data_IF_795948821998
#
_entry.id   IF_795948821998
#
_cell.length_a   1.000
_cell.length_b   1.000
_cell.length_c   1.000
_cell.angle_alpha   90.00
_cell.angle_beta   90.00
_cell.angle_gamma   90.00
#
_symmetry.space_group_name_H-M   'P 1'
#
loop_
_entity.id
_entity.type
_entity.pdbx_description
1 polymer ?
#
# COMPACT_ATOMS: atom_id res chain seq x y z
N UNK A 1 -17.06 -20.08 -21.92
CA UNK A 1 -17.97 -19.17 -21.93
C UNK A 1 -19.32 -20.08 -22.44
N UNK A 2 -20.49 -19.85 -21.51
CA UNK A 2 -21.90 -20.00 -22.40
C UNK A 2 -22.20 -18.60 -22.31
N UNK A 3 -22.35 -18.37 -23.50
CA UNK A 3 -22.65 -16.72 -23.86
C UNK A 3 -24.21 -17.05 -24.48
N UNK A 4 -24.97 -16.16 -24.32
CA UNK A 4 -26.51 -16.14 -24.70
C UNK A 4 -26.44 -14.90 -25.86
N UNK A 5 -26.14 -15.19 -27.22
CA UNK A 5 -26.24 -14.29 -28.24
C UNK A 5 -27.33 -13.98 -28.68
N UNK A 6 -27.71 -12.62 -28.69
CA UNK A 6 -28.75 -11.90 -29.28
C UNK A 6 -28.66 -11.42 -30.36
N UNK A 7 -28.39 -11.74 -31.96
CA UNK A 7 -28.35 -11.46 -32.86
C UNK A 7 -29.26 -10.61 -33.52
N UNK A 8 -29.37 -9.11 -33.40
CA UNK A 8 -30.20 -8.59 -34.18
C UNK A 8 -29.78 -8.32 -35.80
N UNK A 9 -30.35 -8.99 -37.14
CA UNK A 9 -29.59 -8.62 -37.79
C UNK A 9 -30.62 -7.34 -38.37
N UNK A 10 -30.59 -6.15 -38.75
CA UNK A 10 -31.14 -5.29 -39.29
C UNK A 10 -31.06 -5.43 -40.66
N UNK A 11 -32.62 -6.19 -41.20
CA UNK A 11 -32.45 -6.27 -42.16
C UNK A 11 -33.41 -4.71 -42.61
N UNK A 12 -32.35 -3.97 -43.31
CA UNK A 12 -33.41 -2.89 -43.58
C UNK A 12 -32.35 -1.71 -44.16
N UNK A 13 -31.56 -1.77 -45.14
CA UNK A 13 -31.42 -1.02 -46.04
C UNK A 13 -32.24 -1.83 -47.45
N UNK A 14 -33.19 -1.35 -48.04
CA UNK A 14 -34.28 -1.85 -49.21
C UNK A 14 -33.05 -1.70 -50.04
N UNK A 15 -32.75 -2.12 -50.73
CA UNK A 15 -33.14 -2.93 -52.20
C UNK A 15 -33.57 -4.20 -52.11
N UNK A 16 -35.35 -4.49 -52.33
CA UNK A 16 -35.68 -5.75 -52.32
C UNK A 16 -35.58 -7.09 -52.79
N UNK A 17 -35.74 -8.03 -51.90
CA UNK A 17 -36.30 -9.25 -52.05
C UNK A 17 -36.25 -10.23 -50.83
N UNK A 18 -37.00 -10.31 -50.38
CA UNK A 18 -37.07 -11.63 -48.92
C UNK A 18 -36.13 -12.71 -49.51
N UNK A 19 -35.18 -12.35 -48.86
CA UNK A 19 -34.09 -13.80 -48.49
C UNK A 19 -33.93 -14.19 -47.64
N UNK A 20 -34.35 -15.20 -46.50
CA UNK A 20 -33.25 -15.48 -45.66
C UNK A 20 -32.03 -15.78 -45.97
N UNK A 21 -31.59 -15.20 -45.06
CA UNK A 21 -29.64 -15.40 -45.17
C UNK A 21 -29.03 -16.54 -45.83
N UNK A 22 -29.89 -17.89 -46.07
CA UNK A 22 -29.64 -18.93 -46.92
C UNK A 22 -29.30 -18.45 -48.13
N UNK A 23 -29.66 -17.56 -49.12
CA UNK A 23 -29.65 -17.33 -50.25
C UNK A 23 -28.87 -16.38 -50.62
N UNK A 24 -28.08 -15.74 -50.06
CA UNK A 24 -26.70 -15.09 -50.85
C UNK A 24 -25.92 -15.35 -51.23
N UNK A 25 -26.45 -15.73 -52.82
CA UNK A 25 -25.29 -16.17 -53.78
C UNK A 25 -24.42 -15.41 -53.77
N UNK A 26 -23.16 -15.31 -53.21
CA UNK A 26 -21.72 -14.58 -53.46
C UNK A 26 -21.58 -13.27 -53.09
N UNK A 27 -23.14 -12.04 -52.49
CA UNK A 27 -23.29 -11.18 -52.19
C UNK A 27 -22.96 -10.68 -50.50
N UNK A 28 -21.42 -10.12 -50.27
CA UNK A 28 -21.53 -10.23 -48.73
C UNK A 28 -22.16 -8.84 -47.94
N UNK A 29 -22.33 -9.02 -46.49
CA UNK A 29 -23.29 -8.56 -46.13
C UNK A 29 -22.66 -8.01 -44.68
N UNK A 30 -22.81 -6.59 -43.93
CA UNK A 30 -22.36 -6.63 -42.49
C UNK A 30 -23.66 -6.48 -41.60
N UNK A 31 -23.39 -6.76 -40.42
CA UNK A 31 -23.58 -6.91 -38.85
C UNK A 31 -23.54 -6.59 -38.14
N UNK A 32 -24.40 -5.91 -37.42
CA UNK A 32 -23.94 -5.96 -35.28
C UNK A 32 -24.56 -6.78 -34.92
N UNK A 33 -23.68 -7.46 -34.05
CA UNK A 33 -24.41 -8.24 -32.67
C UNK A 33 -24.43 -7.53 -31.50
N UNK A 34 -25.16 -7.70 -30.50
CA UNK A 34 -24.77 -7.21 -29.06
C UNK A 34 -25.28 -9.03 -28.31
N UNK A 35 -24.29 -9.09 -27.56
CA UNK A 35 -23.77 -10.23 -27.00
C UNK A 35 -24.14 -10.00 -25.70
N UNK A 36 -24.76 -10.70 -24.84
CA UNK A 36 -24.51 -10.68 -23.01
C UNK A 36 -24.31 -12.20 -22.82
N UNK A 37 -22.91 -11.78 -21.57
CA UNK A 37 -22.25 -13.20 -21.32
C UNK A 37 -21.69 -12.64 -19.76
N UNK A 38 -22.93 -13.76 -18.90
CA UNK A 38 -22.31 -13.47 -17.48
C UNK A 38 -20.41 -13.94 -17.43
N UNK A 39 -20.31 -12.88 -16.57
CA UNK A 39 -18.87 -12.69 -16.40
C UNK A 39 -18.54 -13.27 -14.71
N UNK A 40 -17.78 -14.63 -14.60
CA UNK A 40 -17.40 -15.05 -13.62
C UNK A 40 -15.85 -14.98 -13.47
N UNK A 41 -15.75 -13.88 -12.34
CA UNK A 41 -14.57 -13.38 -11.75
C UNK A 41 -13.60 -14.82 -11.77
N UNK A 42 -12.55 -14.49 -12.40
CA UNK A 42 -11.22 -15.38 -12.57
C UNK A 42 -10.16 -14.54 -12.44
N UNK A 43 -10.09 -13.65 -11.86
CA UNK A 43 -9.26 -13.03 -10.85
C UNK A 43 -8.45 -13.32 -10.02
N UNK A 44 -7.29 -13.78 -9.64
CA UNK A 44 -6.60 -14.90 -8.56
C UNK A 44 -5.21 -13.59 -8.55
N UNK A 45 -4.62 -13.93 -7.18
CA UNK A 45 -3.43 -13.18 -6.74
C UNK A 45 -3.29 -12.23 -7.28
N UNK A 46 -4.35 -10.74 -7.06
CA UNK A 46 -4.57 -9.62 -7.55
C UNK A 46 -3.66 -9.37 -6.23
N UNK A 47 -2.59 -8.12 -6.52
CA UNK A 47 -1.65 -7.39 -5.55
C UNK A 47 -1.62 -5.89 -5.99
N UNK A 48 -1.07 -5.05 -5.33
CA UNK A 48 -1.00 -3.77 -5.26
C UNK A 48 -0.04 -3.26 -4.11
N UNK A 49 1.61 -2.49 -5.42
CA UNK A 49 2.38 -2.32 -4.92
C UNK A 49 2.72 -0.96 -5.86
N UNK A 50 3.55 0.02 -5.19
CA UNK A 50 4.25 1.04 -5.88
C UNK A 50 5.15 0.56 -6.85
N UNK A 51 5.29 1.54 -8.27
CA UNK A 51 6.21 1.34 -9.23
C UNK A 51 7.16 1.32 -8.62
N UNK A 52 7.80 2.27 -7.73
CA UNK A 52 9.13 2.32 -7.09
C UNK A 52 9.48 1.13 -6.11
N UNK A 53 8.69 0.11 -5.92
CA UNK A 53 8.91 -1.06 -4.92
C UNK A 53 9.02 -0.94 -3.91
N UNK A 54 8.43 0.48 -3.56
CA UNK A 54 8.95 0.96 -1.71
C UNK A 54 8.11 0.35 -0.73
N UNK A 55 6.70 -0.06 -1.20
CA UNK A 55 6.20 -0.75 -0.74
C UNK A 55 6.50 -2.48 0.36
N UNK A 56 6.34 -2.48 1.06
CA UNK A 56 6.80 -3.48 1.92
C UNK A 56 5.78 -4.78 2.47
N UNK A 57 4.16 -3.50 2.58
CA UNK A 57 3.30 -4.52 3.11
C UNK A 57 1.97 -3.90 2.39
N UNK A 58 0.84 -4.55 1.96
CA UNK A 58 -0.69 -3.38 2.32
C UNK A 58 -1.45 -3.95 3.05
N UNK A 59 -1.73 -2.66 3.41
CA UNK A 59 -2.90 -3.02 4.97
C UNK A 59 -4.32 -2.20 4.91
N UNK A 60 -5.68 -3.08 4.97
CA UNK A 60 -6.74 -3.05 4.57
C UNK A 60 -6.89 -1.74 5.61
N UNK A 61 -8.23 -1.28 5.25
CA UNK A 61 -8.66 -0.64 6.39
C UNK A 61 -9.51 -0.58 7.08
N UNK A 62 -9.81 -0.49 8.31
CA UNK A 62 -10.91 -1.20 9.22
C UNK A 62 -12.24 -0.61 9.30
N UNK A 63 -13.39 -1.35 8.80
CA UNK A 63 -14.43 -1.04 8.84
C UNK A 63 -15.00 0.06 9.98
N UNK A 64 -15.33 1.34 10.25
CA UNK A 64 -16.01 2.28 10.35
C UNK A 64 -16.67 3.54 10.67
N UNK A 65 -18.05 3.34 9.64
CA UNK A 65 -19.04 3.70 9.12
C UNK A 65 -18.98 4.42 7.74
N UNK A 66 -19.94 5.56 7.60
CA UNK A 66 -19.67 5.51 5.88
C UNK A 66 -18.84 6.50 5.38
N UNK A 67 -17.56 7.41 6.32
CA UNK A 67 -16.60 7.54 5.54
C UNK A 67 -14.80 7.80 6.41
N UNK A 68 -14.60 7.43 4.90
CA UNK A 68 -13.09 7.12 5.39
C UNK A 68 -12.68 8.19 5.88
N UNK A 69 -11.87 7.74 7.10
CA UNK A 69 -10.53 8.63 8.09
C UNK A 69 -9.58 8.07 8.37
N UNK A 70 -8.67 8.90 6.99
CA UNK A 70 -7.15 8.25 6.95
C UNK A 70 -6.98 8.92 8.16
N UNK A 71 -7.01 7.47 9.18
CA UNK A 71 -5.87 7.76 10.45
C UNK A 71 -5.13 6.41 10.95
N UNK A 72 -3.87 6.27 11.55
CA UNK A 72 -3.31 4.49 11.53
C UNK A 72 -3.96 3.92 11.81
N UNK A 73 -4.93 3.80 12.89
CA UNK A 73 -5.42 3.29 13.96
C UNK A 73 -6.89 2.22 13.50
N UNK A 74 -7.34 3.26 12.09
CA UNK A 74 -8.01 2.59 11.20
C UNK A 74 -7.65 1.46 9.67
N UNK A 75 -6.45 1.22 10.13
CA UNK A 75 -5.85 0.14 8.99
C UNK A 75 -5.52 -1.01 10.12
N UNK A 76 -5.80 -2.46 9.60
CA UNK A 76 -5.67 -3.57 9.98
C UNK A 76 -4.14 -3.82 10.09
N UNK A 77 -3.24 -3.55 10.81
CA UNK A 77 -1.92 -3.63 10.64
C UNK A 77 -1.48 -5.36 11.37
N UNK A 78 -2.49 -6.06 12.05
CA UNK A 78 -2.55 -7.80 12.21
C UNK A 78 -2.26 -8.58 10.63
N UNK A 79 -3.28 -8.32 9.40
CA UNK A 79 -3.31 -8.87 8.50
C UNK A 79 -2.75 -8.02 7.63
N UNK A 80 -1.29 -8.03 7.02
CA UNK A 80 -0.60 -7.58 6.20
C UNK A 80 -0.96 -8.36 4.59
N UNK A 81 -1.15 -7.89 3.41
CA UNK A 81 -0.80 -8.36 2.26
C UNK A 81 -2.55 -9.28 2.40
N UNK A 82 -3.95 -8.27 2.70
CA UNK A 82 -4.70 -9.81 2.52
C UNK A 82 -4.99 -9.70 1.03
N UNK A 83 -5.74 -10.68 1.19
CA UNK A 83 -5.98 -11.48 -0.54
C UNK A 83 -7.34 -10.62 -0.90
N UNK A 84 -7.14 -10.04 -2.30
CA UNK A 84 -7.99 -9.10 -3.24
C UNK A 84 -9.15 -9.91 -3.74
N UNK A 85 -10.31 -9.99 -3.55
CA UNK A 85 -11.11 -10.89 -4.04
C UNK A 85 -12.25 -9.97 -4.63
N UNK A 86 -12.44 -10.39 -6.10
CA UNK A 86 -13.53 -9.85 -6.79
C UNK A 86 -15.01 -10.42 -6.78
N UNK A 87 -16.15 -9.99 -6.83
CA UNK A 87 -17.59 -10.73 -6.93
C UNK A 87 -17.50 -10.97 -8.42
N UNK A 88 -18.17 -12.13 -9.32
CA UNK A 88 -18.94 -12.09 -10.14
C UNK A 88 -19.96 -11.17 -10.57
N UNK A 89 -19.63 -10.73 -12.03
CA UNK A 89 -20.86 -9.94 -12.45
C UNK A 89 -21.37 -10.63 -13.37
N UNK A 90 -22.70 -11.30 -12.79
CA UNK A 90 -23.96 -11.35 -14.29
C UNK A 90 -24.34 -10.32 -14.60
N UNK A 91 -24.24 -8.98 -14.52
CA UNK A 91 -25.34 -7.98 -15.53
C UNK A 91 -24.47 -7.22 -15.94
N UNK A 92 -23.23 -6.72 -16.07
CA UNK A 92 -22.46 -5.30 -16.42
C UNK A 92 -20.92 -6.06 -17.85
N UNK A 93 -21.70 -7.41 -18.27
CA UNK A 93 -20.82 -8.03 -19.00
C UNK A 93 -21.28 -7.91 -20.39
N UNK A 94 -21.23 -7.21 -21.39
CA UNK A 94 -21.67 -6.80 -22.62
C UNK A 94 -20.78 -6.86 -23.49
N UNK A 95 -20.93 -7.65 -24.83
CA UNK A 95 -20.04 -7.59 -26.19
C UNK A 95 -20.60 -6.98 -27.11
N UNK A 96 -20.13 -6.17 -27.98
CA UNK A 96 -20.44 -5.96 -29.04
C UNK A 96 -20.18 -6.35 -30.53
N UNK A 97 -20.23 -6.88 -31.36
CA UNK A 97 -19.84 -7.06 -32.67
C UNK A 97 -20.09 -6.82 -33.59
N UNK A 98 -19.62 -6.36 -34.08
CA UNK A 98 -19.50 -5.52 -35.79
C UNK A 98 -18.92 -6.85 -36.88
N UNK A 99 -19.36 -7.20 -38.14
CA UNK A 99 -19.14 -8.82 -38.43
C UNK A 99 -19.48 -7.98 -40.11
N UNK A 100 -18.79 -9.01 -40.88
CA UNK A 100 -18.86 -9.41 -42.59
C UNK A 100 -19.09 -10.28 -42.65
N UNK A 101 -20.15 -11.01 -43.32
CA UNK A 101 -20.09 -12.77 -43.88
C UNK A 101 -19.99 -12.35 -45.52
N UNK A 102 -19.44 -13.43 -46.22
CA UNK A 102 -19.52 -13.54 -47.27
C UNK A 102 -19.68 -15.32 -47.69
N UNK A 103 -20.91 -15.65 -47.92
CA UNK A 103 -21.05 -17.15 -48.06
C UNK A 103 -21.38 -18.25 -46.92
N UNK A 104 -20.45 -18.92 -46.52
CA UNK A 104 -20.44 -19.64 -45.11
C UNK A 104 -19.19 -18.70 -44.63
N UNK A 105 -18.30 -17.58 -44.76
CA UNK A 105 -17.34 -17.42 -44.27
C UNK A 105 -17.67 -16.45 -43.47
N UNK A 106 -17.24 -15.86 -42.34
CA UNK A 106 -17.64 -14.52 -41.67
C UNK A 106 -16.39 -14.03 -40.43
N UNK A 107 -16.24 -12.36 -40.61
CA UNK A 107 -15.14 -11.87 -40.17
C UNK A 107 -15.96 -10.64 -38.94
N UNK A 108 -15.35 -11.08 -37.54
CA UNK A 108 -16.28 -10.45 -36.32
C UNK A 108 -15.03 -9.77 -35.73
N UNK A 109 -15.18 -8.68 -35.46
CA UNK A 109 -14.61 -7.79 -34.51
C UNK A 109 -15.42 -7.65 -33.34
N UNK A 110 -15.20 -7.80 -32.37
CA UNK A 110 -16.00 -7.99 -31.10
C UNK A 110 -15.39 -7.43 -29.98
N UNK A 111 -15.76 -6.43 -28.89
CA UNK A 111 -15.23 -5.52 -28.33
C UNK A 111 -16.49 -5.62 -26.57
N UNK A 112 -15.76 -6.47 -26.05
CA UNK A 112 -16.18 -6.69 -24.69
C UNK A 112 -16.00 -5.62 -23.76
N UNK A 113 -16.87 -5.21 -22.42
CA UNK A 113 -16.83 -4.78 -21.77
C UNK A 113 -17.08 -5.76 -20.36
N UNK A 114 -16.39 -6.21 -19.41
CA UNK A 114 -16.63 -6.42 -18.00
C UNK A 114 -16.31 -5.72 -16.96
N UNK A 115 -17.04 -5.63 -15.69
CA UNK A 115 -16.31 -4.74 -14.49
C UNK A 115 -17.16 -5.97 -13.55
N UNK A 116 -15.85 -6.01 -12.40
CA UNK A 116 -15.70 -6.93 -11.10
C UNK A 116 -15.77 -5.80 -10.50
N UNK A 117 -16.80 -5.52 -9.11
CA UNK A 117 -16.83 -5.13 -8.01
C UNK A 117 -15.62 -6.15 -7.20
N UNK A 118 -14.86 -5.16 -6.51
CA UNK A 118 -14.29 -5.97 -4.90
C UNK A 118 -14.87 -6.95 -4.16
N UNK A 119 -14.64 -7.93 -3.51
CA UNK A 119 -14.84 -8.32 -2.34
C UNK A 119 -14.45 -7.93 -0.94
N UNK A 120 -15.31 -7.44 -0.30
CA UNK A 120 -15.29 -6.69 1.12
C UNK A 120 -14.34 -8.19 1.87
N UNK A 121 -13.63 -7.37 3.25
CA UNK A 121 -12.79 -8.58 3.42
C UNK A 121 -13.83 -9.36 4.46
N UNK A 122 -14.90 -9.04 4.56
CA UNK A 122 -16.26 -9.76 6.02
C UNK A 122 -17.46 -10.21 4.66
N UNK A 123 -17.06 -10.90 3.59
CA UNK A 123 -18.35 -10.93 2.76
C UNK A 123 -19.08 -12.28 3.23
N UNK A 124 -20.00 -12.04 4.17
CA UNK A 124 -20.92 -12.66 4.75
C UNK A 124 -22.77 -12.55 3.85
N UNK A 125 -22.48 -11.60 3.34
CA UNK A 125 -23.91 -11.38 2.52
C UNK A 125 -24.45 -9.78 2.55
N UNK A 126 -23.45 -8.65 3.46
CA UNK A 126 -23.84 -7.95 3.75
C UNK A 126 -23.47 -6.96 2.38
N UNK A 127 -24.73 -5.98 2.62
CA UNK A 127 -24.18 -4.79 1.49
C UNK A 127 -22.39 -4.22 1.91
N UNK A 128 -21.88 -3.62 0.28
CA UNK A 128 -20.63 -3.28 0.50
C UNK A 128 -20.44 -1.69 0.65
N UNK A 129 -19.54 -1.70 1.88
CA UNK A 129 -19.50 -0.64 2.62
C UNK A 129 -18.38 0.27 1.63
N UNK A 130 -18.06 1.48 1.74
CA UNK A 130 -16.96 1.82 0.70
C UNK A 130 -15.38 1.76 1.51
N UNK A 131 -15.60 1.32 2.95
CA UNK A 131 -14.09 1.32 3.30
C UNK A 131 -13.77 -0.01 3.02
N UNK A 132 -14.12 -1.22 2.42
CA UNK A 132 -13.72 -2.61 1.90
C UNK A 132 -13.04 -2.75 0.76
N UNK A 133 -13.00 -1.25 0.55
CA UNK A 133 -11.66 -1.03 -0.82
C UNK A 133 -10.94 0.03 -0.79
N UNK A 134 -9.87 0.24 0.59
CA UNK A 134 -9.17 1.20 1.20
C UNK A 134 -8.29 0.39 1.46
N UNK A 135 -6.74 0.70 1.00
CA UNK A 135 -5.41 -0.01 1.16
C UNK A 135 -4.60 0.45 1.63
N UNK A 136 -3.37 0.79 2.54
CA UNK A 136 -2.67 1.25 2.80
C UNK A 136 -0.99 0.75 2.25
N UNK A 137 -0.86 1.68 1.18
CA UNK A 137 0.67 0.87 1.41
C UNK A 137 2.14 1.23 1.69
N UNK A 138 1.91 0.67 2.76
CA UNK A 138 2.98 0.87 4.03
C UNK A 138 4.88 0.69 3.17
N UNK A 139 5.30 1.49 3.94
CA UNK A 139 6.99 1.34 3.57
C UNK A 139 7.85 0.75 4.77
N UNK A 140 9.03 0.58 4.90
CA UNK A 140 10.00 0.31 5.55
C UNK A 140 9.85 0.54 6.91
N UNK A 141 9.76 1.45 7.31
CA UNK A 141 9.71 2.04 8.66
C UNK A 141 8.29 1.52 9.53
N UNK A 142 7.05 1.96 9.01
CA UNK A 142 6.21 1.69 9.25
C UNK A 142 6.15 0.12 9.79
N UNK A 143 6.23 -0.89 8.83
CA UNK A 143 6.70 -2.36 8.76
C UNK A 143 6.76 -3.11 9.64
N UNK A 144 8.55 -2.27 9.89
CA UNK A 144 9.23 -2.89 10.61
C UNK A 144 9.23 -2.13 12.06
N UNK A 145 8.36 -1.48 12.39
CA UNK A 145 7.95 -1.11 14.02
C UNK A 145 7.04 -1.83 14.63
N UNK A 146 5.96 -2.36 14.07
CA UNK A 146 4.69 -3.44 14.10
C UNK A 146 4.99 -4.48 13.86
N UNK A 147 6.13 -4.96 13.09
CA UNK A 147 6.68 -6.07 12.83
C UNK A 147 7.52 -6.00 13.71
N UNK A 148 8.27 -5.61 14.76
CA UNK A 148 9.54 -5.43 15.74
C UNK A 148 10.55 -5.72 15.21
N UNK A 149 10.88 -5.48 13.67
CA UNK A 149 12.08 -6.13 13.08
C UNK A 149 13.60 -4.78 13.39
N UNK A 150 13.81 -4.76 14.69
CA UNK A 150 15.05 -4.06 15.52
C UNK A 150 15.61 -3.60 14.65
N UNK A 151 16.52 -5.02 13.94
CA UNK A 151 17.39 -4.35 13.44
C UNK A 151 17.60 -3.76 11.91
N UNK A 152 16.37 -4.08 11.21
CA UNK A 152 16.03 -3.69 10.31
C UNK A 152 15.38 -2.31 9.98
N UNK A 153 14.57 -1.90 11.23
CA UNK A 153 14.25 -0.33 11.64
C UNK A 153 15.32 0.00 12.08
N UNK A 154 16.18 0.02 12.44
CA UNK A 154 17.67 0.64 12.66
C UNK A 154 18.36 1.18 11.64
N UNK A 155 18.47 0.10 10.86
CA UNK A 155 19.27 0.45 9.42
C UNK A 155 18.58 1.41 8.63
N UNK A 156 17.09 1.41 8.62
CA UNK A 156 16.52 2.32 7.71
C UNK A 156 16.64 3.96 8.39
N UNK A 157 15.97 3.80 10.12
CA UNK A 157 16.24 4.93 10.50
C UNK A 157 17.50 5.86 10.08
N UNK A 158 18.85 4.94 10.31
CA UNK A 158 20.03 5.23 10.26
C UNK A 158 20.04 6.08 9.00
N UNK A 159 19.36 5.51 7.63
CA UNK A 159 19.48 6.34 6.40
C UNK A 159 18.69 7.58 6.61
N UNK A 160 17.52 7.65 7.58
CA UNK A 160 16.60 8.99 7.74
C UNK A 160 17.53 9.84 7.66
N UNK A 161 17.00 10.76 7.43
CA UNK A 161 17.71 12.54 7.38
C UNK A 161 17.05 12.55 9.03
N UNK A 162 17.94 13.57 9.52
CA UNK A 162 17.94 14.22 10.89
C UNK A 162 16.79 15.16 11.13
N UNK A 163 16.65 15.87 10.07
CA UNK A 163 15.58 16.72 9.90
C UNK A 163 14.03 15.95 10.14
N UNK A 164 14.01 14.96 9.24
CA UNK A 164 13.23 13.87 9.07
C UNK A 164 12.52 13.39 10.68
N UNK A 165 13.74 13.06 11.20
CA UNK A 165 13.63 12.27 13.05
C UNK A 165 12.55 13.05 13.84
N UNK A 166 13.31 14.55 13.17
CA UNK A 166 13.15 15.52 14.45
C UNK A 166 11.31 15.94 14.27
N UNK A 167 11.04 15.82 13.15
CA UNK A 167 9.36 16.11 12.49
C UNK A 167 8.97 14.91 12.64
N UNK A 168 8.78 13.60 12.71
CA UNK A 168 8.74 12.91 13.46
C UNK A 168 8.06 12.58 14.79
N UNK A 169 9.63 13.15 15.83
CA UNK A 169 9.56 13.38 16.84
C UNK A 169 8.43 15.00 17.65
N UNK A 170 8.18 15.58 16.49
CA UNK A 170 7.38 16.74 16.49
C UNK A 170 5.96 15.83 16.66
N UNK A 171 5.89 15.42 15.83
CA UNK A 171 4.04 14.68 15.79
C UNK A 171 4.55 13.98 16.81
N UNK A 172 5.07 13.14 17.07
CA UNK A 172 4.56 12.31 18.70
C UNK A 172 4.85 12.60 19.13
N UNK A 173 5.25 13.87 19.96
CA UNK A 173 4.51 14.99 21.07
C UNK A 173 3.48 15.53 20.75
N UNK A 174 3.41 15.97 19.67
CA UNK A 174 2.00 16.84 19.53
C UNK A 174 1.05 15.69 19.56
N UNK A 175 0.93 14.69 19.25
CA UNK A 175 0.08 13.85 19.46
C UNK A 175 -0.43 12.71 20.28
N UNK A 176 0.64 12.21 20.74
CA UNK A 176 0.83 11.05 21.73
C UNK A 176 2.07 11.22 22.75
N UNK A 177 1.80 12.44 23.37
CA UNK A 177 2.76 12.72 24.67
C UNK A 177 3.38 11.70 25.43
N UNK A 178 2.61 10.40 25.95
CA UNK A 178 2.98 9.12 26.59
C UNK A 178 4.12 8.31 25.95
N UNK A 179 3.98 8.49 24.48
CA UNK A 179 4.29 7.51 23.89
C UNK A 179 6.11 8.39 23.44
N UNK A 180 5.91 10.17 23.89
CA UNK A 180 7.32 10.64 23.64
C UNK A 180 8.34 10.70 25.06
N UNK A 181 7.49 10.61 25.85
CA UNK A 181 7.72 9.90 27.54
C UNK A 181 8.96 8.41 27.33
N UNK A 182 8.18 7.35 26.04
CA UNK A 182 8.67 6.37 26.17
C UNK A 182 10.31 6.32 25.22
N UNK A 183 10.23 7.12 24.67
CA UNK A 183 11.00 6.80 23.30
C UNK A 183 12.83 7.88 23.49
N UNK A 184 13.30 7.06 23.57
CA UNK A 184 14.92 7.99 24.29
C UNK A 184 14.95 8.05 25.70
N UNK A 185 14.57 7.95 26.69
CA UNK A 185 14.34 7.81 28.16
C UNK A 185 14.84 6.27 28.89
N UNK A 186 15.64 7.04 29.94
CA UNK A 186 16.01 5.89 30.58
C UNK A 186 18.15 5.62 29.97
N UNK A 187 18.61 4.82 30.47
CA UNK A 187 20.37 4.50 30.30
C UNK A 187 20.37 3.57 29.54
N UNK A 188 19.75 2.57 29.15
CA UNK A 188 19.56 0.83 28.55
C UNK A 188 20.65 1.28 27.30
N UNK A 189 21.16 2.42 26.68
CA UNK A 189 22.01 2.70 25.72
C UNK A 189 22.73 3.56 25.92
N UNK A 190 22.97 3.88 27.32
CA UNK A 190 24.47 4.83 27.78
C UNK A 190 25.73 3.93 27.33
N UNK A 191 26.62 5.72 27.24
CA UNK A 191 28.12 5.09 26.46
C UNK A 191 28.96 5.02 28.11
N UNK A 192 29.00 3.40 28.15
CA UNK A 192 29.40 3.59 29.70
C UNK A 192 30.83 3.94 29.74
N UNK A 193 31.20 5.15 30.50
CA UNK A 193 32.83 5.45 30.96
C UNK A 193 33.09 4.37 32.10
N UNK A 194 34.44 4.53 32.04
CA UNK A 194 34.80 3.40 33.40
C UNK A 194 34.45 3.64 34.89
N UNK A 195 34.06 3.94 34.83
CA UNK A 195 32.63 3.77 35.85
C UNK A 195 31.15 4.11 35.73
N UNK A 196 30.25 3.13 36.16
CA UNK A 196 28.59 3.20 35.89
C UNK A 196 28.11 4.47 35.97
N UNK A 197 28.52 5.39 35.07
CA UNK A 197 27.66 6.77 34.85
C UNK A 197 27.15 7.33 33.71
N UNK A 198 26.03 6.57 32.93
CA UNK A 198 25.07 7.14 32.32
C UNK A 198 25.31 8.78 32.45
N UNK A 199 24.76 9.59 31.47
CA UNK A 199 24.43 11.11 31.24
C UNK A 199 23.43 11.65 32.16
N UNK A 200 23.35 12.35 32.61
CA UNK A 200 22.12 13.15 33.19
C UNK A 200 21.13 13.93 32.63
N UNK A 201 21.89 14.80 31.47
CA UNK A 201 20.81 15.51 30.35
C UNK A 201 21.63 15.59 29.46
N UNK A 202 20.75 15.87 28.45
CA UNK A 202 21.14 15.73 26.72
C UNK A 202 21.42 17.25 26.26
N UNK A 203 22.94 17.29 25.35
CA UNK A 203 23.28 18.00 25.33
C UNK A 203 23.88 17.98 23.55
N UNK A 204 24.13 18.91 22.77
CA UNK A 204 24.75 18.98 21.35
C UNK A 204 25.68 18.82 21.46
N UNK A 205 26.73 19.16 22.14
CA UNK A 205 27.98 19.20 22.88
C UNK A 205 28.53 18.44 23.95
N UNK A 206 28.50 17.42 24.12
CA UNK A 206 28.24 16.63 25.38
C UNK A 206 30.04 17.18 26.69
N UNK A 207 29.67 17.73 27.24
CA UNK A 207 30.43 17.78 28.40
C UNK A 207 30.50 17.23 29.78
N UNK A 208 31.77 16.42 30.31
CA UNK A 208 31.56 15.97 31.08
C UNK A 208 32.01 16.58 32.60
N UNK A 209 31.67 16.87 33.40
CA UNK A 209 31.35 17.68 34.96
C UNK A 209 29.71 16.98 35.47
N UNK A 210 29.26 18.08 36.79
CA UNK A 210 28.11 17.96 37.57
C UNK A 210 26.98 17.36 36.74
N UNK A 211 26.61 17.55 36.02
CA UNK A 211 25.57 17.80 35.02
C UNK A 211 25.92 16.27 34.13
N UNK A 212 26.52 15.49 33.79
CA UNK A 212 27.46 14.63 33.03
C UNK A 212 26.54 14.60 31.80
N UNK A 213 27.06 15.00 30.63
CA UNK A 213 26.31 15.22 29.46
C UNK A 213 25.92 14.05 28.39
N UNK A 214 25.28 13.99 27.60
CA UNK A 214 25.46 13.21 26.67
C UNK A 214 24.46 13.34 25.22
N UNK A 215 24.74 13.07 24.10
CA UNK A 215 24.19 12.91 22.85
C UNK A 215 23.79 11.72 22.20
N UNK A 216 23.42 10.50 23.41
CA UNK A 216 23.25 9.26 23.27
C UNK A 216 21.53 8.97 23.83
N UNK A 217 21.06 8.52 22.56
CA UNK A 217 19.33 8.32 23.11
C UNK A 217 19.30 7.11 23.86
N UNK A 218 18.25 7.48 24.88
CA UNK A 218 18.36 6.12 26.02
C UNK A 218 19.82 6.07 26.83
N UNK A 219 20.44 7.31 26.60
CA UNK A 219 21.85 7.80 27.90
C UNK A 219 21.68 8.23 29.04
N UNK A 220 20.55 8.18 29.43
CA UNK A 220 19.93 8.86 30.76
C UNK A 220 19.98 8.26 31.59
N UNK A 221 21.01 8.37 32.76
CA UNK A 221 20.88 7.42 33.70
C UNK A 221 19.29 7.28 34.90
N UNK A 222 19.42 6.75 35.71
CA UNK A 222 18.43 6.23 36.43
C UNK A 222 18.50 7.01 37.98
N UNK A 223 19.34 7.56 38.16
CA UNK A 223 19.53 9.03 39.52
C UNK A 223 19.91 10.20 38.82
N UNK A 224 19.39 10.99 39.32
CA UNK A 224 20.08 12.33 39.34
C UNK A 224 19.76 13.09 37.73
N UNK A 225 19.00 12.04 36.98
CA UNK A 225 19.11 12.91 35.75
C UNK A 225 17.67 13.70 35.56
N UNK A 226 17.82 14.92 34.75
CA UNK A 226 17.23 16.04 34.55
C UNK A 226 15.49 15.80 34.03
N UNK A 227 14.50 15.30 34.55
CA UNK A 227 13.50 14.83 34.18
C UNK A 227 13.13 15.64 32.81
N UNK A 228 13.42 17.16 32.41
CA UNK A 228 12.78 17.73 31.21
C UNK A 228 13.10 17.37 30.04
N UNK A 229 14.42 16.21 30.06
CA UNK A 229 15.02 15.61 28.95
C UNK A 229 14.64 14.40 29.35
N UNK A 230 13.79 13.42 29.61
CA UNK A 230 12.97 12.31 29.06
C UNK A 230 11.84 12.00 28.80
N UNK A 231 12.27 13.07 27.32
CA UNK A 231 11.69 12.80 25.76
C UNK A 231 11.95 12.38 24.70
N UNK A 232 11.63 11.92 23.50
CA UNK A 232 12.21 11.89 22.46
C UNK A 232 12.51 13.11 21.97
N UNK A 233 10.94 13.88 21.81
CA UNK A 233 10.98 15.58 21.59
C UNK A 233 11.95 16.62 21.94
N UNK A 234 12.33 16.10 23.29
CA UNK A 234 13.96 17.01 23.87
C UNK A 234 15.11 16.18 23.23
N UNK A 235 15.00 14.84 23.14
CA UNK A 235 16.11 14.18 22.77
C UNK A 235 16.40 14.81 21.28
N UNK A 236 15.63 14.72 20.66
CA UNK A 236 16.01 15.42 18.94
C UNK A 236 16.30 17.61 19.17
N UNK A 237 15.71 17.70 20.17
CA UNK A 237 16.13 19.14 19.85
C UNK A 237 17.18 19.29 20.44
N UNK A 238 17.71 19.43 21.62
CA UNK A 238 18.48 19.38 22.94
C UNK A 238 20.05 18.99 22.37
N UNK A 239 20.25 17.95 21.53
CA UNK A 239 21.57 17.30 20.49
C UNK A 239 21.50 17.79 19.16
N UNK A 240 20.53 18.73 18.59
CA UNK A 240 20.87 19.14 17.43
C UNK A 240 20.71 18.35 16.48
N UNK A 241 20.10 17.27 15.98
CA UNK A 241 19.66 16.32 15.25
C UNK A 241 19.41 17.04 14.25
N UNK A 242 18.66 18.10 14.26
CA UNK A 242 17.86 18.97 12.74
C UNK A 242 18.78 19.60 12.07
N UNK A 243 20.25 19.87 13.07
CA UNK A 243 21.05 20.85 12.57
C UNK A 243 22.07 19.59 11.69
N UNK A 244 22.06 18.45 11.65
CA UNK A 244 22.68 17.77 11.46
C UNK A 244 23.77 17.49 12.39
N UNK A 245 23.65 17.38 13.51
CA UNK A 245 24.35 17.06 14.57
C UNK A 245 24.02 15.26 15.36
N UNK A 246 24.96 14.57 15.97
CA UNK A 246 24.85 13.67 16.51
C UNK A 246 23.51 12.50 16.17
N UNK A 247 23.28 12.38 15.05
CA UNK A 247 22.28 11.68 14.00
C UNK A 247 23.19 11.00 12.86
N UNK A 248 22.97 9.50 12.83
CA UNK A 248 22.81 8.31 13.68
C UNK A 248 23.70 7.64 14.53
N UNK A 249 24.53 8.76 14.99
CA UNK A 249 25.50 7.89 15.97
C UNK A 249 25.49 8.90 17.11
N UNK A 250 25.25 8.27 18.51
CA UNK A 250 25.22 9.08 19.56
C UNK A 250 26.57 9.19 20.02
N UNK A 251 27.07 10.17 21.10
CA UNK A 251 28.21 10.43 22.00
C UNK A 251 27.90 10.74 23.52
N UNK A 252 29.03 10.32 24.12
CA UNK A 252 28.63 10.82 25.41
C UNK A 252 30.47 11.72 26.08
N UNK A 253 29.99 12.66 26.59
CA UNK A 253 31.23 12.83 27.53
C UNK A 253 32.10 11.59 28.49
N UNK A 254 33.28 11.58 28.56
CA UNK A 254 33.76 10.91 29.22
C UNK A 254 35.32 11.96 29.80
N UNK A 255 35.38 11.01 30.92
CA UNK A 255 36.19 11.61 31.99
C UNK A 255 37.72 10.73 31.48
N UNK A 256 38.98 11.33 31.11
CA UNK A 256 40.17 10.12 31.00
C UNK A 256 40.64 10.47 32.45
N UNK A 257 40.07 9.43 32.84
CA UNK A 257 41.10 9.10 34.58
C UNK A 257 42.88 9.17 34.13
N UNK A 258 42.90 9.19 33.11
CA UNK A 258 44.50 9.06 33.30
C UNK A 258 45.15 10.30 32.59
N UNK A 259 44.76 11.27 32.47
CA UNK A 259 45.16 12.55 32.30
C UNK A 259 44.03 13.77 32.68
N UNK A 260 43.30 13.66 33.51
CA UNK A 260 42.09 14.93 33.59
C UNK A 260 41.25 15.76 32.92
N UNK A 261 41.63 15.22 31.57
CA UNK A 261 41.01 15.82 30.71
C UNK A 261 39.28 15.10 30.47
N UNK A 262 39.01 16.10 29.78
CA UNK A 262 36.65 15.61 29.16
C UNK A 262 37.38 15.12 27.62
N UNK A 263 36.94 13.91 26.93
CA UNK A 263 36.73 13.59 26.17
C UNK A 263 35.58 12.92 25.56
N UNK A 264 35.76 12.98 24.47
CA UNK A 264 33.95 13.07 23.51
C UNK A 264 34.06 11.59 23.37
N UNK A 265 33.55 10.73 23.33
CA UNK A 265 33.54 9.18 23.14
C UNK A 265 32.38 9.54 21.92
N UNK A 266 32.77 8.58 20.81
CA UNK A 266 31.59 8.11 20.06
C UNK A 266 30.74 6.84 20.15
N UNK A 267 29.62 6.47 20.12
CA UNK A 267 28.93 5.16 20.38
C UNK A 267 29.58 4.75 19.17
N UNK A 268 29.13 3.17 19.50
CA UNK A 268 29.15 2.40 18.09
C UNK A 268 28.21 3.04 17.14
N UNK A 269 28.89 2.35 15.57
CA UNK A 269 27.89 3.18 14.36
C UNK A 269 26.28 2.98 14.46
N UNK A 270 25.71 3.88 14.50
CA UNK A 270 24.01 4.16 14.57
C UNK A 270 23.69 3.49 15.85
N UNK A 271 24.95 4.02 16.89
CA UNK A 271 24.47 3.80 17.85
C UNK A 271 22.75 4.60 18.70
N UNK A 272 22.50 5.85 17.86
CA UNK A 272 21.35 6.86 18.58
C UNK A 272 20.12 6.20 17.40
N UNK A 273 20.05 5.66 16.51
CA UNK A 273 19.19 4.69 15.57
C UNK A 273 18.76 3.74 16.05
N UNK A 274 19.69 2.99 16.57
CA UNK A 274 19.70 1.47 17.50
C UNK A 274 18.74 1.65 18.53
N UNK A 275 19.10 2.68 19.78
CA UNK A 275 18.16 3.24 20.67
C UNK A 275 17.01 3.59 20.45
N UNK A 276 16.43 4.25 19.45
CA UNK A 276 15.49 4.60 18.82
C UNK A 276 14.46 3.49 18.37
N UNK A 277 15.00 2.66 17.72
CA UNK A 277 14.53 1.38 17.23
C UNK A 277 14.12 0.33 18.37
N UNK A 278 14.93 0.11 19.35
CA UNK A 278 14.82 -0.70 20.26
C UNK A 278 13.84 -0.02 21.35
N UNK A 279 13.15 0.96 21.44
CA UNK A 279 12.60 2.42 22.20
C UNK A 279 11.23 1.72 21.57
N UNK A 280 11.09 1.44 20.27
CA UNK A 280 10.43 1.74 19.31
C UNK A 280 9.52 -0.18 19.33
N UNK A 281 10.30 -0.35 19.16
CA UNK A 281 9.93 -2.03 19.13
C UNK A 281 9.34 -2.57 20.59
N UNK A 282 9.76 -1.91 21.66
CA UNK A 282 9.65 -2.49 23.20
C UNK A 282 8.34 -1.69 23.64
N UNK A 283 7.44 -1.19 22.69
CA UNK A 283 5.95 -0.51 22.83
C UNK A 283 4.85 -1.54 22.72
N UNK A 284 3.47 -1.23 23.25
CA UNK A 284 3.01 -2.02 22.93
C UNK A 284 2.16 -2.07 21.50
N UNK A 285 1.27 -2.73 21.62
CA UNK A 285 0.57 -3.10 19.93
C UNK A 285 0.22 -1.86 19.49
N UNK A 286 -0.56 -1.64 20.54
CA UNK A 286 -1.72 0.29 20.27
C UNK A 286 -0.40 0.58 19.63
N UNK A 287 0.30 1.05 20.72
CA UNK A 287 1.31 2.35 20.42
C UNK A 287 2.61 1.93 19.48
N UNK A 288 2.38 0.44 18.79
CA UNK A 288 2.96 0.37 17.70
C UNK A 288 2.23 0.77 16.66
N UNK A 289 1.20 0.85 16.13
CA UNK A 289 0.25 1.34 15.01
C UNK A 289 0.22 2.86 14.90
N UNK A 290 0.39 3.29 16.17
CA UNK A 290 0.51 4.90 16.54
C UNK A 290 1.67 5.35 15.56
N UNK A 291 3.05 4.79 16.14
CA UNK A 291 3.86 5.23 15.54
C UNK A 291 4.27 5.11 14.08
N UNK A 292 3.40 3.56 13.69
CA UNK A 292 3.90 3.30 12.10
C UNK A 292 3.17 4.12 11.17
N UNK A 293 1.72 4.91 11.54
CA UNK A 293 0.87 6.01 11.15
C UNK A 293 1.94 7.00 11.01
N UNK A 294 2.37 7.62 12.42
CA UNK A 294 2.99 8.64 12.37
C UNK A 294 4.63 8.89 11.51
N UNK A 295 5.26 7.45 11.43
CA UNK A 295 6.40 7.36 10.14
C UNK A 295 5.55 7.29 9.03
N UNK A 296 4.81 6.84 8.53
CA UNK A 296 4.11 6.87 7.15
C UNK A 296 3.69 8.49 6.92
N UNK A 297 3.42 8.88 8.06
CA UNK A 297 3.09 10.39 7.49
C UNK A 297 4.00 11.45 7.67
N UNK A 298 5.21 11.29 8.40
CA UNK A 298 6.41 12.29 8.28
C UNK A 298 7.25 11.79 7.64
N UNK A 299 8.10 10.94 7.37
CA UNK A 299 8.60 10.17 7.05
C UNK A 299 8.63 10.09 5.60
N UNK A 300 7.94 8.66 5.45
CA UNK A 300 8.39 7.81 4.35
C UNK A 300 6.95 8.31 3.16
N UNK A 301 6.18 8.72 3.47
CA UNK A 301 4.76 9.00 3.03
C UNK A 301 4.36 8.16 2.63
N UNK A 302 3.42 7.58 3.30
CA UNK A 302 1.98 6.82 2.84
C UNK A 302 1.07 7.25 1.78
N UNK A 303 1.16 6.37 0.92
CA UNK A 303 -0.08 5.90 -0.13
C UNK A 303 -1.00 5.22 0.25
N UNK A 304 -2.25 5.66 -0.14
CA UNK A 304 -3.63 4.91 0.14
C UNK A 304 -4.42 4.63 -1.54
N UNK A 305 -4.30 3.61 -1.69
CA UNK A 305 -5.18 3.17 -2.84
C UNK A 305 -7.03 2.75 -2.44
N UNK A 306 -7.64 3.52 -2.94
CA UNK A 306 -8.99 2.79 -3.33
C UNK A 306 -9.30 1.58 -4.53
N UNK A 307 -9.51 0.81 -4.64
CA UNK A 307 -9.85 -0.16 -5.71
C UNK A 307 -11.92 -0.41 -5.47
N UNK A 308 -12.67 -0.26 -6.15
CA UNK A 308 -13.83 -0.38 -5.72
C UNK A 308 -14.21 -1.17 -6.61
N UNK A 309 -13.68 -1.41 -8.25
CA UNK A 309 -14.21 -2.41 -8.97
C UNK A 309 -12.43 -2.13 -9.96
N UNK A 310 -12.64 -3.85 -10.69
CA UNK A 310 -11.75 -3.93 -11.60
C UNK A 310 -12.85 -4.27 -13.12
N UNK A 311 -12.18 -3.40 -14.22
CA UNK A 311 -12.87 -3.80 -15.72
C UNK A 311 -11.90 -4.51 -16.53
N UNK A 312 -12.43 -5.18 -17.32
CA UNK A 312 -11.73 -6.06 -18.39
C UNK A 312 -12.27 -5.53 -19.53
N UNK A 313 -11.44 -5.28 -20.22
CA UNK A 313 -11.77 -4.60 -21.95
C UNK A 313 -11.39 -5.48 -22.74
N UNK A 314 -12.06 -6.51 -23.19
CA UNK A 314 -11.45 -7.10 -24.41
C UNK A 314 -11.78 -6.81 -25.88
N UNK A 315 -10.96 -7.08 -26.72
CA UNK A 315 -11.05 -6.55 -27.86
C UNK A 315 -10.53 -8.46 -28.63
N UNK A 316 -11.25 -8.67 -29.54
CA UNK A 316 -10.94 -9.81 -30.64
C UNK A 316 -11.27 -9.66 -32.09
N UNK A 317 -10.51 -10.57 -32.62
CA UNK A 317 -10.68 -10.68 -34.14
C UNK A 317 -11.05 -11.86 -34.62
N UNK A 318 -12.30 -12.50 -34.79
CA UNK A 318 -12.89 -13.72 -35.37
C UNK A 318 -13.17 -13.99 -36.76
N UNK A 319 -12.66 -14.86 -36.86
CA UNK A 319 -12.75 -15.52 -38.20
C UNK A 319 -13.86 -16.96 -38.03
N UNK A 320 -15.00 -16.99 -38.23
CA UNK A 320 -15.87 -17.75 -38.24
C UNK A 320 -16.78 -18.48 -39.62
N UNK A 321 -16.93 -19.89 -39.55
CA UNK A 321 -17.15 -20.43 -40.74
C UNK A 321 -18.48 -21.56 -40.30
N UNK A 322 -20.00 -21.44 -40.89
CA UNK A 322 -21.02 -21.77 -40.71
C UNK A 322 -20.62 -23.16 -41.15
N UNK A 323 -21.19 -24.27 -40.87
CA UNK A 323 -21.37 -25.45 -40.96
C UNK A 323 -22.35 -26.02 -40.99
N UNK A 324 -22.48 -25.95 -42.14
CA UNK A 324 -24.06 -26.39 -43.15
C UNK A 324 -24.25 -28.05 -42.81
N UNK A 325 -25.14 -28.00 -42.01
CA UNK A 325 -25.91 -29.70 -41.89
C UNK A 325 -27.24 -29.73 -42.34
N UNK A 326 -27.64 -29.86 -43.28
CA UNK A 326 -28.86 -30.36 -43.67
C UNK A 326 -29.52 -31.30 -42.53
N UNK A 327 -31.31 -30.95 -42.02
CA UNK A 327 -31.93 -30.99 -41.31
C UNK A 327 -32.40 -30.27 -39.77
N UNK A 328 -31.33 -29.79 -39.24
CA UNK A 328 -31.65 -29.13 -38.40
C UNK A 328 -31.69 -27.42 -38.45
N UNK A 329 -33.19 -27.25 -37.87
CA UNK A 329 -33.64 -25.82 -37.97
C UNK A 329 -32.43 -24.78 -37.22
N UNK A 330 -31.30 -24.87 -36.89
CA UNK A 330 -30.07 -24.04 -36.46
C UNK A 330 -28.82 -24.44 -37.04
N UNK A 331 -28.40 -23.64 -37.77
CA UNK A 331 -26.77 -24.03 -38.46
C UNK A 331 -25.86 -23.51 -37.45
N UNK A 332 -25.05 -24.57 -36.98
CA UNK A 332 -23.86 -24.22 -36.33
C UNK A 332 -22.94 -23.73 -37.15
N UNK A 333 -21.91 -22.47 -36.25
CA UNK A 333 -20.75 -22.09 -37.13
C UNK A 333 -19.43 -22.28 -35.92
N UNK A 334 -18.37 -22.39 -36.29
CA UNK A 334 -17.15 -22.61 -35.65
C UNK A 334 -16.26 -21.31 -35.68
N UNK A 335 -15.57 -20.48 -34.75
CA UNK A 335 -14.67 -19.46 -34.67
C UNK A 335 -13.17 -19.47 -34.44
N UNK A 336 -12.12 -19.18 -35.15
CA UNK A 336 -10.94 -18.74 -34.75
C UNK A 336 -10.65 -17.55 -34.45
N UNK A 337 -10.05 -16.68 -33.45
CA UNK A 337 -10.12 -15.78 -32.70
C UNK A 337 -8.70 -15.47 -32.58
N UNK A 338 -8.53 -13.99 -32.21
CA UNK A 338 -7.31 -13.84 -32.05
C UNK A 338 -7.27 -12.04 -31.06
N UNK A 339 -6.92 -11.57 -30.10
CA UNK A 339 -7.38 -10.83 -29.63
C UNK A 339 -6.83 -11.05 -27.82
N UNK A 340 -6.80 -9.31 -27.31
CA UNK A 340 -6.19 -9.10 -25.68
C UNK A 340 -7.21 -8.59 -25.07
N UNK A 341 -7.00 -8.78 -23.77
CA UNK A 341 -7.97 -8.29 -22.54
C UNK A 341 -6.78 -6.97 -21.77
N UNK A 342 -7.58 -5.55 -22.19
CA UNK A 342 -7.01 -4.53 -21.22
C UNK A 342 -7.83 -4.93 -19.57
N UNK A 343 -7.38 -5.20 -18.85
CA UNK A 343 -7.83 -4.27 -17.11
C UNK A 343 -7.31 -3.19 -16.83
N UNK A 344 -7.57 -2.71 -16.18
CA UNK A 344 -8.21 -1.08 -15.33
C UNK A 344 -8.67 -1.45 -14.27
N UNK A 345 -8.45 -0.60 -12.73
CA UNK A 345 -9.17 -0.12 -12.45
C UNK A 345 -10.31 0.95 -11.88
N UNK A 346 -11.38 0.52 -12.09
CA UNK A 346 -12.65 1.39 -12.29
C UNK A 346 -13.29 2.15 -10.55
N UNK A 347 -13.41 3.12 -10.78
CA UNK A 347 -13.47 4.18 -9.61
C UNK A 347 -12.58 3.76 -8.63
N UNK A 348 -11.18 3.76 -8.96
CA UNK A 348 -10.00 3.90 -8.25
C UNK A 348 -9.70 5.09 -7.95
N UNK A 349 -9.39 5.28 -6.19
CA UNK A 349 -8.59 6.82 -6.12
C UNK A 349 -7.06 6.36 -5.58
N UNK A 350 -6.32 7.34 -5.61
CA UNK A 350 -5.13 7.33 -5.11
C UNK A 350 -4.74 8.62 -4.63
N UNK A 351 -4.35 8.36 -3.26
CA UNK A 351 -3.95 9.60 -2.59
C UNK A 351 -2.54 9.32 -1.77
N UNK A 352 -1.96 10.40 -1.96
CA UNK A 352 -0.90 10.67 -0.90
C UNK A 352 -1.37 10.88 0.43
N UNK A 353 -1.32 10.42 1.60
CA UNK A 353 -1.36 10.59 2.53
C UNK A 353 -0.35 11.36 3.06
N UNK A 354 -0.57 12.77 3.54
CA UNK A 354 0.18 13.53 4.31
C UNK A 354 -0.98 13.63 5.75
N UNK A 355 -0.98 12.99 6.55
CA UNK A 355 -2.05 12.55 7.71
C UNK A 355 -2.05 13.89 8.34
#
# INVERSE_FOLDING_TARGET
>A
MMSMAIVMAGNDVRAHDDVSALETGGAGYFYVGLDYSPAFSKIRDFSIRESNGETKAVYPYLKDGKSVKLESHKFDWNTPDPRIGFKDNMLVAMEGSVGYGIGGARVELEIGYERFKTKGIRDSGSKEDEADTVYLLAKELAYDVVTGQTDKLTAALAKTSGKDIVQFAKAVEISHSEIDKKVCNGGHSAIKAGSNTAGKKYAAEPVDGTNKETAQCSGLGESGEEKSHKFLSKFVDLTKIGEGKNWPTGRAAQNDSSSGSVKIVEGPTNSNAKAVATDLTKLTAEEKTIVAGLLAKTIEGGEVVEIRAVSSTSVMVNACYDLLSEGLGVVPYACVGLGGNFVGVVDGSRRTIRF
#
